data_IF_942924230315
#
_entry.id   IF_942924230315
#
_cell.length_a   1.000
_cell.length_b   1.000
_cell.length_c   1.000
_cell.angle_alpha   90.00
_cell.angle_beta   90.00
_cell.angle_gamma   90.00
#
_symmetry.space_group_name_H-M   'P 1'
#
loop_
_entity.id
_entity.type
_entity.pdbx_description
1 polymer ?
#
# COMPACT_ATOMS: atom_id res chain seq x y z
N UNK A 1 6.03 -8.51 -65.04
CA UNK A 1 6.95 -8.32 -64.00
C UNK A 1 6.20 -7.85 -62.56
N UNK A 2 5.91 -8.40 -61.51
CA UNK A 2 6.29 -8.83 -60.24
C UNK A 2 7.64 -7.88 -59.71
N UNK A 3 6.73 -6.77 -58.67
CA UNK A 3 7.77 -6.35 -57.95
C UNK A 3 8.83 -7.53 -57.25
N UNK A 4 9.68 -7.42 -56.89
CA UNK A 4 10.58 -8.27 -56.03
C UNK A 4 10.03 -8.32 -54.99
N UNK A 5 9.79 -9.43 -54.23
CA UNK A 5 8.70 -10.14 -52.76
C UNK A 5 9.90 -9.68 -51.97
N UNK A 6 11.44 -9.28 -52.17
CA UNK A 6 12.04 -9.12 -51.01
C UNK A 6 12.63 -8.03 -50.37
N UNK A 7 11.88 -6.73 -50.86
CA UNK A 7 11.71 -5.46 -50.35
C UNK A 7 11.18 -5.34 -49.36
N UNK A 8 9.91 -6.49 -48.85
CA UNK A 8 8.85 -6.05 -48.13
C UNK A 8 9.33 -6.98 -46.96
N UNK A 9 10.02 -7.93 -46.50
CA UNK A 9 10.60 -8.56 -45.38
C UNK A 9 11.29 -7.69 -44.75
N UNK A 10 12.31 -6.61 -45.14
CA UNK A 10 13.01 -5.50 -43.71
C UNK A 10 12.48 -4.90 -43.40
N UNK A 11 11.58 -4.35 -43.41
CA UNK A 11 10.51 -3.67 -42.90
C UNK A 11 9.47 -4.32 -41.97
N UNK A 12 9.52 -5.36 -41.95
CA UNK A 12 8.45 -6.36 -40.76
C UNK A 12 9.40 -6.50 -39.58
N UNK A 13 10.60 -6.40 -39.60
CA UNK A 13 11.17 -6.70 -38.47
C UNK A 13 11.73 -6.02 -37.58
N UNK A 14 10.96 -4.74 -37.23
CA UNK A 14 11.18 -3.77 -36.37
C UNK A 14 9.63 -3.97 -35.41
N UNK A 15 9.04 -4.76 -35.81
CA UNK A 15 7.50 -4.25 -34.78
C UNK A 15 7.67 -5.30 -33.80
N UNK A 16 8.39 -5.94 -33.85
CA UNK A 16 8.77 -7.02 -32.62
C UNK A 16 9.83 -6.22 -31.72
N UNK A 17 9.82 -5.32 -31.52
CA UNK A 17 10.59 -4.36 -29.98
C UNK A 17 9.62 -5.16 -29.18
N UNK A 18 10.07 -6.32 -28.60
CA UNK A 18 10.37 -6.99 -26.76
C UNK A 18 10.65 -6.01 -26.49
N UNK A 19 9.89 -5.25 -25.47
CA UNK A 19 10.61 -4.50 -24.47
C UNK A 19 11.32 -5.24 -23.64
N UNK A 20 12.98 -5.47 -24.31
CA UNK A 20 13.97 -5.84 -23.50
C UNK A 20 14.09 -4.67 -22.28
N UNK A 21 13.93 -5.21 -21.01
CA UNK A 21 13.51 -4.59 -19.83
C UNK A 21 15.00 -4.49 -20.02
N UNK A 22 15.31 -2.98 -19.77
CA UNK A 22 16.89 -2.95 -19.48
C UNK A 22 17.50 -3.78 -18.32
N UNK A 23 18.54 -4.62 -18.46
CA UNK A 23 19.15 -4.82 -17.07
C UNK A 23 19.25 -4.36 -16.09
N UNK A 24 19.52 -2.50 -16.00
CA UNK A 24 19.20 -1.87 -14.62
C UNK A 24 17.94 -1.75 -14.43
N UNK A 25 16.93 -2.00 -14.82
CA UNK A 25 15.26 -2.34 -14.37
C UNK A 25 15.04 -3.31 -13.79
N UNK A 26 15.71 -4.69 -14.11
CA UNK A 26 15.94 -5.76 -13.49
C UNK A 26 16.50 -5.86 -12.09
N UNK A 27 17.43 -5.36 -12.20
CA UNK A 27 18.62 -5.44 -11.04
C UNK A 27 17.67 -4.36 -9.67
N UNK A 28 17.06 -3.69 -10.44
CA UNK A 28 16.44 -2.55 -9.60
C UNK A 28 15.45 -3.37 -8.51
N UNK A 29 14.08 -4.50 -9.63
CA UNK A 29 13.51 -4.70 -8.91
C UNK A 29 14.07 -5.72 -8.12
N UNK A 30 15.01 -6.50 -8.42
CA UNK A 30 15.49 -7.64 -7.76
C UNK A 30 16.30 -6.88 -6.30
N UNK A 31 16.10 -6.37 -6.41
CA UNK A 31 17.23 -5.57 -4.66
C UNK A 31 16.25 -5.89 -3.76
N UNK A 32 16.53 -6.06 -2.59
CA UNK A 32 16.15 -7.37 -1.14
C UNK A 32 16.67 -5.67 0.06
N UNK A 33 16.32 -5.57 1.22
CA UNK A 33 16.79 -5.02 1.92
C UNK A 33 18.28 -5.75 2.46
N UNK A 34 18.38 -7.07 1.79
CA UNK A 34 19.97 -7.66 1.91
C UNK A 34 21.18 -6.90 1.93
N UNK A 35 20.76 -6.33 0.47
CA UNK A 35 21.91 -5.62 -0.64
C UNK A 35 21.40 -4.07 -0.81
N UNK A 36 20.59 -3.73 -0.36
CA UNK A 36 20.08 -2.31 -0.80
C UNK A 36 21.45 -1.72 0.00
N UNK A 37 22.20 -0.74 -0.66
CA UNK A 37 22.83 0.60 -0.06
C UNK A 37 22.02 1.28 1.13
N UNK A 38 21.53 1.61 1.79
CA UNK A 38 20.69 3.07 2.34
C UNK A 38 19.05 2.15 2.90
N UNK A 39 18.55 3.41 3.43
CA UNK A 39 17.08 3.51 3.83
C UNK A 39 15.76 3.33 2.68
N UNK A 40 16.15 3.46 1.35
CA UNK A 40 15.31 3.61 0.49
C UNK A 40 15.87 3.07 -0.45
N UNK A 41 14.67 2.87 -1.46
CA UNK A 41 14.87 2.29 -2.62
C UNK A 41 14.23 2.81 -3.79
N UNK A 42 14.84 3.01 -5.30
CA UNK A 42 13.49 3.82 -6.28
C UNK A 42 13.35 2.80 -6.91
N UNK A 43 11.88 2.22 -6.99
CA UNK A 43 11.03 0.94 -7.46
C UNK A 43 10.11 1.51 -8.60
N UNK A 44 10.81 1.07 -10.10
CA UNK A 44 10.41 1.11 -11.44
C UNK A 44 8.85 0.53 -11.58
N UNK A 45 8.12 1.08 -12.05
CA UNK A 45 6.40 0.53 -12.08
C UNK A 45 6.47 -0.38 -12.94
N UNK A 46 7.37 -0.90 -13.68
CA UNK A 46 7.62 -1.84 -14.37
C UNK A 46 8.08 -3.37 -13.31
N UNK A 47 7.91 -2.98 -12.50
CA UNK A 47 8.70 -4.18 -11.15
C UNK A 47 7.15 -4.43 -10.47
N UNK A 48 6.12 -3.98 -10.92
CA UNK A 48 4.58 -4.30 -10.87
C UNK A 48 4.07 -4.52 -11.28
N UNK A 49 3.72 -4.09 -12.76
CA UNK A 49 2.94 -4.34 -13.63
C UNK A 49 2.98 -5.85 -14.78
N UNK A 50 2.83 -6.66 -13.71
CA UNK A 50 3.20 -7.87 -14.81
C UNK A 50 2.16 -7.98 -15.47
N UNK A 51 2.05 -7.76 -16.41
CA UNK A 51 0.87 -8.29 -17.71
C UNK A 51 1.20 -9.87 -18.19
N UNK A 52 1.19 -10.84 -17.84
CA UNK A 52 1.71 -12.10 -18.46
C UNK A 52 3.29 -12.85 -17.94
N UNK A 53 3.84 -11.95 -17.38
CA UNK A 53 5.19 -12.36 -16.59
C UNK A 53 5.41 -12.60 -15.09
N UNK A 54 6.38 -13.59 -15.23
CA UNK A 54 6.19 -14.63 -13.50
C UNK A 54 6.97 -13.64 -12.82
N UNK A 55 6.83 -13.69 -11.02
CA UNK A 55 7.46 -12.76 -10.63
C UNK A 55 9.31 -13.11 -10.18
N UNK A 56 9.70 -14.13 -10.78
CA UNK A 56 10.44 -14.77 -11.44
C UNK A 56 11.52 -14.91 -12.23
N UNK A 57 11.15 -13.78 -13.10
CA UNK A 57 11.34 -13.01 -14.20
C UNK A 57 11.88 -11.76 -14.14
N UNK A 58 11.01 -10.93 -13.19
CA UNK A 58 11.01 -9.92 -12.19
C UNK A 58 12.40 -9.73 -11.50
N UNK A 59 12.39 -10.44 -10.82
CA UNK A 59 13.14 -10.84 -9.18
C UNK A 59 14.32 -11.66 -9.47
N UNK A 60 14.24 -12.29 -9.92
CA UNK A 60 15.15 -13.79 -10.13
C UNK A 60 14.48 -14.85 -9.58
N UNK A 61 15.52 -16.12 -8.95
CA UNK A 61 14.98 -17.50 -8.21
C UNK A 61 15.43 -16.54 -6.94
N UNK A 62 13.90 -16.08 -6.32
CA UNK A 62 13.66 -15.37 -4.99
C UNK A 62 12.44 -14.10 -5.16
N UNK A 63 11.26 -14.42 -5.72
CA UNK A 63 10.83 -13.78 -5.88
C UNK A 63 9.24 -13.69 -5.08
N UNK A 64 9.94 -14.79 -3.73
CA UNK A 64 8.71 -14.59 -2.74
C UNK A 64 8.65 -13.39 -1.76
N UNK A 65 7.83 -12.70 -0.92
CA UNK A 65 7.48 -12.20 -0.13
C UNK A 65 6.85 -12.51 0.53
N UNK A 66 7.77 -12.75 2.59
CA UNK A 66 8.26 -13.60 2.99
C UNK A 66 7.81 -12.31 4.51
N UNK A 67 6.23 -12.34 5.17
CA UNK A 67 6.15 -11.70 6.42
C UNK A 67 5.25 -10.54 5.80
N UNK A 68 4.62 -10.27 6.88
CA UNK A 68 3.63 -8.88 6.80
C UNK A 68 3.80 -7.66 7.74
N UNK A 69 3.54 -6.25 7.51
CA UNK A 69 4.27 -5.38 8.30
C UNK A 69 5.90 -5.52 8.53
N UNK A 70 6.41 -6.81 9.02
CA UNK A 70 7.64 -6.86 9.26
C UNK A 70 7.79 -7.75 8.03
N UNK A 71 9.14 -7.48 7.13
CA UNK A 71 9.02 -8.61 5.95
C UNK A 71 10.53 -8.98 6.34
N UNK A 72 10.74 -10.02 5.36
CA UNK A 72 12.39 -11.02 5.69
C UNK A 72 13.03 -10.02 5.20
N UNK A 73 14.39 -10.03 5.64
CA UNK A 73 15.28 -9.07 4.76
C UNK A 73 15.69 -9.61 3.07
N UNK A 74 15.43 -10.75 2.96
CA UNK A 74 15.62 -11.57 1.20
C UNK A 74 14.11 -11.46 0.71
N UNK A 75 13.46 -10.89 0.72
CA UNK A 75 12.07 -10.14 0.41
C UNK A 75 12.43 -9.10 -0.79
N UNK A 76 11.87 -9.23 -1.82
CA UNK A 76 12.15 -7.45 -2.81
C UNK A 76 11.86 -6.40 -2.21
N UNK A 77 11.82 -5.56 -2.28
CA UNK A 77 11.52 -4.22 -1.46
C UNK A 77 10.12 -3.77 -2.58
N UNK A 78 10.50 -4.01 -3.74
CA UNK A 78 9.34 -2.76 -4.27
C UNK A 78 8.33 -4.10 -4.38
N UNK A 79 7.97 -5.26 -4.14
CA UNK A 79 7.16 -6.26 -4.43
C UNK A 79 6.55 -6.12 -2.80
N UNK A 80 7.47 -6.23 -2.04
CA UNK A 80 7.09 -6.35 -0.62
C UNK A 80 6.53 -4.52 0.02
N UNK A 81 6.62 -3.72 -0.92
CA UNK A 81 6.27 -2.53 -1.10
C UNK A 81 4.47 -2.33 -1.52
N UNK A 82 4.54 -3.12 -2.53
CA UNK A 82 3.24 -3.28 -3.07
C UNK A 82 2.11 -4.15 -2.48
N UNK A 83 3.04 -5.21 -1.88
CA UNK A 83 1.99 -5.90 -0.74
C UNK A 83 1.74 -5.02 0.52
N UNK A 84 2.50 -4.24 1.20
CA UNK A 84 2.36 -3.19 2.57
C UNK A 84 1.30 -2.07 1.60
N UNK A 85 0.98 -1.76 0.68
CA UNK A 85 0.32 -0.85 -0.36
C UNK A 85 0.88 0.91 0.15
N UNK A 86 2.52 0.59 0.02
CA UNK A 86 3.15 1.58 -0.01
C UNK A 86 3.62 2.29 -1.91
N UNK A 87 3.72 1.40 -2.54
CA UNK A 87 3.56 1.23 -3.69
C UNK A 87 1.98 0.79 -4.50
N UNK A 88 1.73 1.90 -5.68
CA UNK A 88 0.50 1.25 -6.15
C UNK A 88 1.19 0.72 -7.35
N UNK A 89 0.40 -0.61 -8.22
CA UNK A 89 1.13 -1.21 -9.43
C UNK A 89 1.33 0.03 -10.83
N UNK A 90 1.98 -0.33 -11.35
CA UNK A 90 2.68 0.83 -12.20
C UNK A 90 3.42 1.97 -11.74
N UNK A 91 3.59 2.36 -10.64
CA UNK A 91 3.81 3.37 -10.02
C UNK A 91 5.34 3.41 -9.80
N UNK A 92 6.14 4.54 -10.34
CA UNK A 92 7.58 4.47 -10.68
C UNK A 92 7.57 5.55 -9.08
N UNK A 93 8.44 5.20 -8.09
CA UNK A 93 8.29 5.64 -7.20
C UNK A 93 9.38 5.41 -5.54
N UNK A 94 10.21 6.46 -4.93
CA UNK A 94 10.86 6.08 -3.75
C UNK A 94 10.29 5.39 -2.51
N UNK A 95 10.21 4.20 -2.16
CA UNK A 95 10.35 3.48 -1.19
C UNK A 95 11.41 3.74 -0.19
N UNK A 96 10.56 4.15 1.19
CA UNK A 96 11.65 4.51 2.25
C UNK A 96 11.38 2.99 3.30
N UNK A 97 12.87 2.25 3.64
CA UNK A 97 12.36 1.00 5.25
C UNK A 97 13.59 1.09 5.78
N UNK A 98 13.19 0.86 7.07
CA UNK A 98 14.32 0.63 8.13
C UNK A 98 14.20 -0.83 8.51
N UNK A 99 15.16 -1.20 9.11
CA UNK A 99 15.08 -2.27 9.99
C UNK A 99 14.25 -2.61 11.38
N UNK A 100 13.81 -3.71 11.11
CA UNK A 100 12.81 -4.30 12.30
C UNK A 100 13.33 -4.74 13.62
N UNK A 101 12.78 -4.83 14.32
CA UNK A 101 13.43 -5.94 15.52
C UNK A 101 13.04 -7.65 14.81
N UNK A 102 13.97 -8.35 15.65
CA UNK A 102 14.29 -10.07 15.01
C UNK A 102 12.54 -10.48 15.69
N UNK A 103 12.64 -11.22 14.77
CA UNK A 103 11.02 -12.03 15.18
C UNK A 103 11.31 -13.30 15.37
N UNK A 104 10.75 -14.20 15.58
CA UNK A 104 10.98 -16.20 15.49
C UNK A 104 9.74 -16.44 14.58
N UNK A 105 9.33 -15.79 14.15
CA UNK A 105 8.61 -16.04 12.93
C UNK A 105 7.67 -14.97 12.16
N UNK A 106 7.38 -14.82 10.58
CA UNK A 106 7.05 -13.93 10.01
C UNK A 106 5.76 -14.55 9.51
N UNK A 107 4.15 -13.92 9.71
CA UNK A 107 3.05 -13.72 8.92
C UNK A 107 2.96 -13.54 7.72
N UNK A 108 2.23 -14.65 6.70
CA UNK A 108 1.82 -14.45 5.59
C UNK A 108 0.39 -14.08 5.19
N UNK A 109 0.11 -13.13 4.46
CA UNK A 109 -1.08 -12.72 4.11
C UNK A 109 -0.97 -12.53 2.71
N UNK A 110 -2.69 -12.05 1.80
CA UNK A 110 -2.87 -11.56 0.76
C UNK A 110 -2.89 -10.25 1.13
N UNK A 111 -2.69 -9.16 -0.14
CA UNK A 111 -2.66 -7.79 0.30
C UNK A 111 -1.95 -7.06 -1.20
N UNK A 112 -2.84 -6.26 -1.43
CA UNK A 112 -2.78 -5.93 -2.89
C UNK A 112 -2.54 -6.52 -4.37
N UNK A 113 -2.91 -8.10 -3.95
CA UNK A 113 -3.02 -8.96 -5.11
C UNK A 113 -1.36 -9.77 -4.77
N UNK A 114 -0.94 -8.99 -3.41
CA UNK A 114 0.64 -9.67 -3.82
C UNK A 114 -0.04 -10.95 -2.63
N UNK A 115 0.82 -12.09 -2.68
CA UNK A 115 1.02 -13.08 -1.24
C UNK A 115 2.18 -13.13 -1.00
N UNK A 116 1.79 -13.19 0.64
CA UNK A 116 3.16 -13.10 1.27
C UNK A 116 3.27 -14.62 2.31
N UNK A 117 4.11 -15.13 2.29
CA UNK A 117 4.31 -16.33 3.20
C UNK A 117 4.93 -16.45 4.18
N UNK A 118 4.16 -17.01 5.06
CA UNK A 118 4.87 -17.72 6.70
C UNK A 118 5.78 -18.44 6.33
N UNK A 119 6.63 -18.35 7.45
CA UNK A 119 8.15 -18.59 7.76
C UNK A 119 8.72 -18.17 9.41
N UNK A 120 9.25 -19.60 9.71
CA UNK A 120 9.78 -19.84 10.97
C UNK A 120 11.22 -19.33 10.65
N UNK A 121 11.89 -18.48 12.11
CA UNK A 121 13.53 -18.26 11.87
C UNK A 121 13.94 -18.51 12.91
N UNK A 122 15.29 -18.62 12.71
CA UNK A 122 16.43 -17.99 14.25
C UNK A 122 16.21 -17.05 14.57
N UNK A 123 16.76 -16.77 15.70
CA UNK A 123 17.00 -15.69 16.16
C UNK A 123 17.44 -14.38 15.53
N UNK A 124 17.18 -13.07 15.51
CA UNK A 124 18.32 -12.32 15.02
C UNK A 124 18.07 -12.34 13.07
N UNK A 125 17.09 -13.30 12.93
CA UNK A 125 16.80 -12.56 10.96
C UNK A 125 16.79 -11.24 10.99
N UNK A 126 17.35 -11.12 9.82
CA UNK A 126 17.46 -9.66 9.15
C UNK A 126 15.68 -9.28 8.72
N UNK A 127 15.08 -8.63 8.92
CA UNK A 127 13.83 -8.16 8.79
C UNK A 127 13.57 -6.57 8.44
N UNK A 128 12.93 -6.05 7.88
CA UNK A 128 12.50 -4.70 7.75
C UNK A 128 11.19 -4.02 7.63
N UNK A 129 11.09 -2.89 7.77
CA UNK A 129 9.42 -2.29 7.41
C UNK A 129 9.29 -1.01 6.93
N UNK A 130 7.82 -0.82 5.98
CA UNK A 130 7.99 0.72 5.87
C UNK A 130 7.50 1.86 6.09
N UNK A 131 8.61 2.79 6.02
CA UNK A 131 9.21 3.94 6.53
C UNK A 131 7.18 4.75 6.38
N UNK A 132 6.67 5.79 7.38
CA UNK A 132 4.88 6.04 7.78
C UNK A 132 5.13 7.28 6.13
N UNK A 133 6.39 7.69 6.24
CA UNK A 133 6.31 8.40 5.38
C UNK A 133 6.18 7.91 3.82
N UNK A 134 6.84 6.94 3.31
CA UNK A 134 6.22 5.97 2.14
C UNK A 134 4.44 5.82 2.08
N UNK A 135 3.89 5.56 2.66
CA UNK A 135 2.58 5.32 2.38
C UNK A 135 1.85 6.54 1.85
N UNK A 136 0.77 6.29 0.94
CA UNK A 136 0.04 7.51 0.57
C UNK A 136 -0.68 8.24 1.83
N UNK A 137 -0.37 9.73 1.87
CA UNK A 137 -0.80 10.26 2.92
C UNK A 137 -2.84 10.18 2.12
N UNK A 138 -3.60 9.84 2.73
CA UNK A 138 -5.30 10.01 2.09
C UNK A 138 -5.38 11.43 3.43
N UNK A 139 -5.37 12.45 2.58
CA UNK A 139 -6.11 13.40 3.28
C UNK A 139 -7.56 12.91 3.58
N UNK A 140 -7.79 12.84 4.25
CA UNK A 140 -9.56 12.72 4.62
C UNK A 140 -9.67 14.01 4.96
N UNK A 141 -10.78 14.45 3.93
CA UNK A 141 -10.89 15.88 4.20
C UNK A 141 -12.15 15.31 4.79
N UNK A 142 -11.96 15.31 6.28
CA UNK A 142 -13.11 14.98 7.43
C UNK A 142 -13.52 16.33 7.11
N UNK A 143 -15.23 16.40 6.49
CA UNK A 143 -16.11 17.39 6.65
C UNK A 143 -16.00 17.66 8.28
N UNK A 144 -15.53 18.29 8.91
CA UNK A 144 -16.40 18.39 10.61
C UNK A 144 -17.52 19.26 10.61
N UNK A 145 -18.61 18.72 10.06
CA UNK A 145 -19.73 18.70 11.45
C UNK A 145 -19.51 18.25 12.33
N UNK A 146 -19.25 19.39 12.85
CA UNK A 146 -18.64 19.94 14.44
C UNK A 146 -18.72 18.42 15.38
N UNK A 147 -17.85 17.91 15.53
CA UNK A 147 -17.33 17.56 16.75
C UNK A 147 -17.53 18.44 18.00
N UNK A 148 -19.09 18.87 18.38
CA UNK A 148 -18.87 19.87 19.65
C UNK A 148 -18.92 18.36 20.77
N UNK A 149 -17.47 18.53 21.46
CA UNK A 149 -17.52 17.52 22.75
C UNK A 149 -18.63 17.94 23.52
N UNK A 150 -19.83 17.36 23.75
CA UNK A 150 -20.81 17.48 24.53
C UNK A 150 -20.51 16.37 26.01
N UNK A 151 -19.42 17.33 26.85
CA UNK A 151 -19.40 17.59 28.26
C UNK A 151 -20.20 18.28 28.80
N UNK A 152 -21.13 17.97 29.73
CA UNK A 152 -22.23 18.89 30.72
C UNK A 152 -23.40 18.84 30.44
N UNK A 153 -24.63 18.15 30.37
CA UNK A 153 -25.53 18.94 31.35
C UNK A 153 -26.69 17.66 31.23
N UNK A 154 -26.90 17.31 33.06
CA UNK A 154 -27.92 16.56 33.41
C UNK A 154 -28.52 17.95 33.66
N UNK A 155 -28.53 18.84 33.65
CA UNK A 155 -29.08 19.95 34.47
C UNK A 155 -30.48 20.79 33.10
N UNK A 156 -29.78 20.48 31.87
CA UNK A 156 -31.29 21.17 30.91
C UNK A 156 -32.25 20.53 31.00
N UNK A 157 -32.08 19.25 31.21
CA UNK A 157 -33.35 18.39 31.35
C UNK A 157 -34.32 18.54 32.06
N UNK A 158 -33.93 19.14 33.28
CA UNK A 158 -34.90 19.22 34.54
C UNK A 158 -35.30 20.79 34.19
N UNK A 159 -34.56 21.76 33.65
CA UNK A 159 -35.11 22.73 33.22
C UNK A 159 -36.66 22.99 32.22
N UNK A 160 -36.45 21.77 31.01
CA UNK A 160 -37.38 22.20 30.07
C UNK A 160 -38.63 20.54 30.81
N UNK A 161 -38.66 20.01 31.84
CA UNK A 161 -39.37 19.14 32.34
C UNK A 161 -40.48 20.57 32.88
N UNK A 162 -39.93 21.53 33.98
CA UNK A 162 -40.61 22.55 34.95
C UNK A 162 -41.35 23.42 34.19
N UNK A 163 -40.77 23.89 32.82
CA UNK A 163 -41.69 24.56 32.19
C UNK A 163 -42.63 24.14 31.25
N UNK A 164 -42.52 22.56 31.12
CA UNK A 164 -43.52 22.15 30.22
C UNK A 164 -44.62 21.94 31.69
N UNK A 165 -44.98 21.57 33.08
CA UNK A 165 -45.49 21.65 33.83
C UNK A 165 -46.48 22.80 33.99
N UNK A 166 -45.37 24.10 34.11
CA UNK A 166 -46.14 25.52 33.99
C UNK A 166 -47.04 25.70 32.68
N UNK A 167 -47.00 25.36 32.01
CA UNK A 167 -47.48 25.65 30.84
C UNK A 167 -48.88 24.86 30.76
N UNK A 168 -48.59 23.53 31.19
CA UNK A 168 -50.07 22.52 31.31
C UNK A 168 -51.10 23.09 31.92
N UNK A 169 -50.36 24.34 33.37
CA UNK A 169 -51.25 24.31 34.83
C UNK A 169 -51.89 25.63 34.69
N UNK A 170 -51.48 26.73 33.52
CA UNK A 170 -51.54 27.90 33.18
C UNK A 170 -52.74 27.86 31.98
N UNK A 171 -53.17 26.71 32.02
CA UNK A 171 -54.52 26.74 30.78
C UNK A 171 -55.55 26.82 31.28
N UNK A 172 -55.87 27.17 32.78
CA UNK A 172 -57.28 26.93 32.94
C UNK A 172 -57.92 28.20 34.19
N UNK A 173 -58.92 28.93 33.75
CA UNK A 173 -59.19 30.08 34.93
C UNK A 173 -59.68 31.57 33.99
N UNK A 174 -60.14 31.10 33.27
CA UNK A 174 -60.96 32.60 32.77
C UNK A 174 -62.56 32.30 32.55
N UNK A 175 -63.16 32.15 33.96
CA UNK A 175 -64.80 32.56 34.08
C UNK A 175 -64.92 33.49 34.86
N UNK A 176 -66.42 33.79 34.37
CA UNK A 176 -67.33 34.68 35.06
C UNK A 176 -66.45 36.16 34.83
#
# INVERSE_FOLDING_TARGET
MRVPEKALCLALLCLTAATAQSPAADQACATTFGNSAGTSHWCPGSCTTWRNQSYSEAYGRGSDVTGTLIYDGSSPVCLAALHAGVLRSGEDKAVAFTSATATDSFVGTIRNRVVSKYKEVPPNQRSYSFSEKSFPTTTVKIRSRGLTTRRQEPEQRHRDVAQRLRRSLGGAIALT
#
